data_IF_879083132309
#
_entry.id   IF_879083132309
#
_cell.length_a   1.000
_cell.length_b   1.000
_cell.length_c   1.000
_cell.angle_alpha   90.00
_cell.angle_beta   90.00
_cell.angle_gamma   90.00
#
_symmetry.space_group_name_H-M   'P 1'
#
loop_
_entity.id
_entity.type
_entity.pdbx_description
1 polymer ?
#
# COMPACT_ATOMS: atom_id res chain seq x y z
N UNK A 1 42.29 -53.63 -2.94
CA UNK A 1 41.55 -53.76 -4.26
C UNK A 1 40.41 -52.45 -4.46
N UNK A 2 41.29 -51.89 -5.28
CA UNK A 2 40.01 -50.55 -5.62
C UNK A 2 39.03 -50.57 -6.65
N UNK A 3 37.70 -50.25 -6.28
CA UNK A 3 36.58 -49.59 -6.29
C UNK A 3 36.01 -48.44 -7.04
N UNK A 4 36.80 -48.05 -8.46
CA UNK A 4 36.38 -46.77 -8.99
C UNK A 4 35.11 -46.87 -9.16
N UNK A 5 34.24 -46.00 -9.06
CA UNK A 5 32.60 -45.92 -9.39
C UNK A 5 32.59 -44.93 -9.94
N UNK A 6 32.24 -44.58 -10.89
CA UNK A 6 32.64 -43.09 -11.69
C UNK A 6 30.97 -42.33 -11.76
N UNK A 7 31.54 -40.82 -11.41
CA UNK A 7 30.93 -39.96 -11.91
C UNK A 7 30.48 -39.64 -12.89
N UNK A 8 29.24 -39.87 -12.81
CA UNK A 8 28.01 -39.30 -14.21
C UNK A 8 27.68 -37.98 -13.58
N UNK A 9 28.80 -36.87 -14.46
CA UNK A 9 28.22 -35.92 -14.73
C UNK A 9 27.30 -35.50 -15.26
N UNK A 10 25.97 -35.47 -14.99
CA UNK A 10 24.89 -35.46 -16.00
C UNK A 10 25.38 -33.45 -16.56
N UNK A 11 25.84 -33.51 -17.92
CA UNK A 11 26.03 -32.42 -18.20
C UNK A 11 24.21 -32.00 -19.01
N UNK A 12 23.35 -31.37 -17.91
CA UNK A 12 22.69 -30.52 -18.33
C UNK A 12 22.61 -29.66 -19.74
N UNK A 13 22.34 -29.90 -21.01
CA UNK A 13 22.33 -29.11 -22.38
C UNK A 13 21.61 -28.24 -21.61
N UNK A 14 21.96 -26.88 -21.35
CA UNK A 14 21.30 -25.45 -21.48
C UNK A 14 20.73 -25.57 -22.89
N UNK A 15 19.60 -25.29 -22.48
CA UNK A 15 18.38 -25.26 -23.74
C UNK A 15 18.31 -24.06 -22.81
N UNK A 16 18.27 -22.72 -23.92
CA UNK A 16 18.14 -21.63 -23.36
C UNK A 16 16.91 -21.77 -22.64
N UNK A 17 16.75 -21.67 -20.95
CA UNK A 17 15.90 -21.56 -20.22
C UNK A 17 14.58 -20.46 -20.71
N UNK A 18 13.68 -20.89 -21.37
CA UNK A 18 12.26 -20.40 -21.50
C UNK A 18 12.02 -19.31 -20.31
N UNK A 19 12.12 -18.03 -20.25
CA UNK A 19 11.60 -17.39 -18.74
C UNK A 19 10.33 -17.72 -18.40
N UNK A 20 10.43 -17.75 -17.11
CA UNK A 20 9.03 -18.20 -16.21
C UNK A 20 8.85 -16.75 -15.29
N UNK A 21 7.71 -16.18 -15.24
CA UNK A 21 6.49 -15.37 -15.41
C UNK A 21 5.66 -15.55 -14.09
N UNK A 22 5.85 -14.25 -12.86
CA UNK A 22 4.79 -14.60 -12.00
C UNK A 22 3.81 -13.56 -12.36
N UNK A 23 2.21 -13.98 -12.38
CA UNK A 23 1.36 -12.94 -12.81
C UNK A 23 0.36 -13.02 -11.47
N UNK A 24 -0.22 -11.93 -11.25
CA UNK A 24 -1.62 -12.00 -9.90
C UNK A 24 -2.14 -10.99 -10.12
N UNK A 25 -3.56 -11.12 -9.89
CA UNK A 25 -4.64 -9.85 -9.55
C UNK A 25 -3.98 -8.79 -8.50
N UNK A 26 -4.35 -8.31 -8.76
CA UNK A 26 -4.05 -6.63 -7.79
C UNK A 26 -5.48 -7.45 -7.12
N UNK A 27 -5.57 -7.26 -5.47
CA UNK A 27 -6.71 -6.85 -5.61
C UNK A 27 -6.82 -5.29 -3.88
N UNK A 28 -8.06 -5.26 -4.11
CA UNK A 28 -8.62 -4.48 -3.23
C UNK A 28 -8.42 -3.00 -3.58
N UNK A 29 -8.19 -1.59 -2.43
CA UNK A 29 -7.62 -0.12 -2.65
C UNK A 29 -6.35 -0.06 -3.01
N UNK A 30 -6.58 0.89 -3.15
CA UNK A 30 -4.60 1.19 -3.66
C UNK A 30 -3.39 0.51 -3.01
N UNK A 31 -3.41 0.93 -1.70
CA UNK A 31 -2.42 0.08 -0.65
C UNK A 31 -2.75 -1.24 -0.62
N UNK A 32 -3.55 -1.55 -0.74
CA UNK A 32 -3.75 -3.13 -0.78
C UNK A 32 -2.96 -3.94 -1.94
N UNK A 33 -3.18 -3.23 -2.90
CA UNK A 33 -2.31 -3.83 -4.11
C UNK A 33 -0.92 -3.48 -4.09
N UNK A 34 -0.25 -2.36 -2.98
CA UNK A 34 1.15 -1.75 -2.86
C UNK A 34 1.40 -3.45 -1.77
N UNK A 35 1.07 -3.49 -1.29
CA UNK A 35 1.06 -4.40 -0.41
C UNK A 35 1.41 -5.96 -1.26
N UNK A 36 0.55 -6.29 -1.96
CA UNK A 36 0.50 -7.16 -2.79
C UNK A 36 1.46 -7.31 -3.38
N UNK A 37 2.06 -6.02 -4.16
CA UNK A 37 2.82 -5.70 -4.61
C UNK A 37 4.52 -6.25 -4.09
N UNK A 38 4.97 -6.22 -2.99
CA UNK A 38 5.87 -6.46 -2.08
C UNK A 38 6.08 -7.84 -1.45
N UNK A 39 5.16 -8.79 -1.70
CA UNK A 39 4.60 -10.04 -1.46
C UNK A 39 4.98 -10.90 -2.96
N UNK A 40 4.18 -10.30 -3.75
CA UNK A 40 4.66 -10.66 -5.21
C UNK A 40 6.13 -10.28 -5.63
N UNK A 41 7.10 -9.35 -5.27
CA UNK A 41 8.04 -9.15 -5.89
C UNK A 41 9.60 -9.81 -5.08
N UNK A 42 8.55 -10.80 -3.73
CA UNK A 42 9.36 -11.27 -2.97
C UNK A 42 9.50 -13.24 -3.40
N UNK A 43 8.29 -13.20 -3.84
CA UNK A 43 7.84 -14.60 -4.16
C UNK A 43 8.05 -14.86 -5.64
N UNK A 44 8.20 -13.88 -6.08
CA UNK A 44 8.91 -14.21 -7.83
C UNK A 44 10.48 -14.34 -7.33
N UNK A 45 10.91 -13.94 -6.80
CA UNK A 45 12.67 -13.87 -6.32
C UNK A 45 12.66 -15.14 -5.97
N UNK A 46 11.58 -15.50 -4.98
CA UNK A 46 12.03 -17.05 -4.75
C UNK A 46 11.84 -18.38 -5.32
N UNK A 47 10.70 -17.72 -6.19
CA UNK A 47 10.52 -18.78 -7.40
C UNK A 47 11.47 -19.03 -8.66
N UNK A 48 12.30 -17.90 -8.70
CA UNK A 48 13.13 -17.15 -9.87
C UNK A 48 12.39 -16.91 -11.03
N UNK A 49 11.51 -15.95 -10.79
CA UNK A 49 10.99 -15.28 -12.04
C UNK A 49 10.71 -14.09 -11.64
N UNK A 50 10.13 -13.95 -13.54
CA UNK A 50 10.19 -12.55 -13.89
C UNK A 50 8.28 -12.10 -12.96
N UNK A 51 8.34 -11.33 -12.13
CA UNK A 51 7.58 -10.46 -12.02
C UNK A 51 6.66 -9.51 -12.79
N UNK A 52 5.40 -9.85 -13.36
CA UNK A 52 4.93 -9.10 -14.34
C UNK A 52 4.00 -8.22 -13.17
N UNK A 53 4.51 -6.85 -12.70
CA UNK A 53 3.88 -5.68 -11.84
C UNK A 53 2.22 -5.56 -12.95
N UNK A 54 1.37 -5.90 -12.09
CA UNK A 54 -0.35 -5.91 -12.65
C UNK A 54 -0.68 -4.19 -13.01
N UNK A 55 -1.36 -3.97 -13.65
CA UNK A 55 -2.45 -2.74 -13.78
C UNK A 55 -2.83 -2.25 -12.10
N UNK A 56 -2.77 -1.14 -12.19
CA UNK A 56 -3.76 -0.62 -11.11
C UNK A 56 -4.92 -1.06 -11.15
N UNK A 57 -6.30 -1.09 -10.44
CA UNK A 57 -7.58 -0.92 -10.50
C UNK A 57 -8.01 -0.09 -9.76
N UNK A 58 -9.10 0.90 -9.91
CA UNK A 58 -9.80 1.51 -9.04
C UNK A 58 -10.98 1.09 -8.58
N UNK A 59 -12.04 1.86 -7.84
CA UNK A 59 -13.18 1.40 -7.43
C UNK A 59 -12.82 0.21 -5.83
N UNK A 60 -11.88 -0.25 -5.27
CA UNK A 60 -11.41 -1.31 -4.49
C UNK A 60 -11.08 -2.57 -5.49
N UNK A 61 -10.33 -2.18 -6.45
CA UNK A 61 -10.12 -3.83 -6.99
C UNK A 61 -11.14 -4.08 -8.18
N UNK A 62 -12.37 -3.21 -8.48
CA UNK A 62 -13.57 -3.33 -9.74
C UNK A 62 -13.51 -2.94 -10.56
N UNK A 63 -12.55 -1.91 -10.63
CA UNK A 63 -12.43 -0.70 -12.01
C UNK A 63 -12.16 -0.83 -13.16
N UNK A 64 -11.72 -0.26 -14.08
CA UNK A 64 -11.02 -0.63 -15.41
C UNK A 64 -9.38 -1.07 -14.73
N UNK A 65 -8.28 -2.16 -15.37
CA UNK A 65 -7.40 -1.44 -15.49
C UNK A 65 -6.12 -0.81 -15.90
N UNK A 66 -5.22 -0.04 -15.12
CA UNK A 66 -4.88 1.34 -15.12
C UNK A 66 -3.65 1.06 -15.77
N UNK A 67 -2.41 1.07 -16.31
CA UNK A 67 -1.13 0.96 -16.68
C UNK A 67 -0.50 1.50 -14.79
N UNK A 68 0.38 0.58 -14.97
CA UNK A 68 1.21 1.17 -13.20
C UNK A 68 2.16 2.77 -13.66
N UNK A 69 2.74 3.18 -14.50
CA UNK A 69 3.33 3.89 -14.99
C UNK A 69 2.18 5.00 -15.09
N UNK A 70 0.79 5.26 -15.25
CA UNK A 70 0.36 5.69 -15.44
C UNK A 70 -0.44 7.01 -14.00
N UNK A 71 0.98 6.15 -12.84
CA UNK A 71 0.53 6.49 -11.08
C UNK A 71 2.00 6.73 -10.56
N UNK A 72 3.09 5.51 -10.79
CA UNK A 72 4.08 5.63 -10.35
C UNK A 72 4.91 5.53 -11.24
N UNK A 73 6.25 5.96 -11.09
CA UNK A 73 7.33 6.05 -11.89
C UNK A 73 8.17 4.48 -11.56
N UNK A 74 7.56 3.66 -12.78
CA UNK A 74 7.81 2.74 -13.30
C UNK A 74 9.56 1.95 -13.32
N UNK A 75 10.13 2.79 -13.72
CA UNK A 75 11.36 3.64 -14.53
C UNK A 75 12.41 3.24 -12.67
N UNK A 76 12.29 3.65 -12.13
CA UNK A 76 12.60 3.36 -10.61
C UNK A 76 12.54 2.32 -10.20
N UNK A 77 11.53 1.43 -10.02
CA UNK A 77 11.51 0.11 -9.90
C UNK A 77 12.43 -1.09 -11.08
N UNK A 78 12.00 -0.50 -11.82
CA UNK A 78 13.38 -1.46 -12.94
C UNK A 78 14.38 -1.52 -12.70
N UNK A 79 14.57 -0.01 -12.47
CA UNK A 79 16.54 -0.13 -11.88
C UNK A 79 16.96 -0.50 -10.27
N UNK A 80 15.75 -0.42 -9.60
CA UNK A 80 16.09 -0.79 -8.30
C UNK A 80 15.82 -2.44 -7.80
N UNK A 81 15.74 -3.24 -9.42
CA UNK A 81 15.49 -4.58 -9.31
C UNK A 81 16.70 -5.31 -9.91
N UNK A 82 17.33 -6.78 -9.86
CA UNK A 82 18.28 -7.28 -10.76
C UNK A 82 17.36 -6.96 -12.33
N UNK A 83 18.30 -7.12 -13.19
CA UNK A 83 18.14 -6.80 -14.44
C UNK A 83 17.34 -7.94 -15.36
N UNK A 84 16.01 -7.46 -15.78
CA UNK A 84 15.30 -8.34 -16.20
C UNK A 84 14.28 -8.90 -15.06
N UNK A 85 14.16 -8.71 -13.48
CA UNK A 85 13.66 -9.45 -13.08
C UNK A 85 11.86 -9.20 -12.90
N UNK A 86 11.97 -7.56 -13.56
CA UNK A 86 10.63 -6.91 -13.56
C UNK A 86 10.21 -6.85 -14.57
N UNK A 87 8.74 -6.88 -15.17
CA UNK A 87 8.38 -6.20 -16.55
C UNK A 87 6.60 -5.62 -16.13
N UNK A 88 6.26 -4.95 -16.59
CA UNK A 88 5.03 -4.07 -16.43
C UNK A 88 4.09 -4.99 -17.18
N UNK A 89 2.66 -4.95 -17.08
CA UNK A 89 1.59 -6.04 -17.86
C UNK A 89 1.31 -5.71 -19.23
N UNK A 90 1.57 -4.04 -19.61
CA UNK A 90 1.62 -4.03 -21.51
C UNK A 90 2.41 -4.85 -21.77
N UNK A 91 3.66 -5.01 -21.61
CA UNK A 91 4.80 -5.19 -22.01
C UNK A 91 4.43 -6.86 -22.39
N UNK A 92 4.32 -7.77 -21.37
CA UNK A 92 4.28 -8.94 -20.95
C UNK A 92 3.14 -9.32 -21.84
N UNK A 93 1.83 -8.85 -21.73
CA UNK A 93 0.22 -9.08 -22.90
C UNK A 93 1.34 -9.05 -24.26
N UNK A 94 2.08 -8.03 -25.05
CA UNK A 94 2.36 -8.50 -26.51
C UNK A 94 3.35 -9.47 -26.66
N UNK A 95 3.73 -10.54 -25.96
CA UNK A 95 4.48 -11.45 -25.75
C UNK A 95 3.90 -12.81 -26.24
N UNK A 96 2.39 -12.26 -25.67
CA UNK A 96 0.90 -13.72 -26.25
C UNK A 96 1.23 -14.84 -25.24
N UNK A 97 1.92 -14.50 -23.97
CA UNK A 97 1.63 -15.84 -23.50
C UNK A 97 0.01 -15.66 -22.22
N UNK A 98 -0.37 -17.04 -21.76
CA UNK A 98 -1.18 -16.73 -21.49
C UNK A 98 -0.97 -17.69 -20.12
N UNK A 99 -1.89 -18.01 -19.08
CA UNK A 99 -2.01 -19.09 -17.51
C UNK A 99 -2.74 -20.19 -18.01
N UNK A 100 -2.18 -21.48 -17.83
CA UNK A 100 -2.85 -22.62 -17.91
C UNK A 100 -3.76 -22.74 -16.85
N UNK A 101 -3.41 -21.70 -15.91
CA UNK A 101 -4.51 -21.89 -14.88
C UNK A 101 -4.07 -20.71 -14.10
N UNK A 102 -5.28 -20.42 -13.25
CA UNK A 102 -5.33 -19.42 -11.90
C UNK A 102 -5.39 -20.21 -11.02
N UNK A 103 -4.30 -19.74 -9.99
CA UNK A 103 -4.54 -20.59 -8.28
C UNK A 103 -4.97 -19.58 -8.04
N UNK A 104 -6.42 -20.32 -7.12
CA UNK A 104 -7.21 -18.85 -6.12
C UNK A 104 -6.56 -19.18 -5.18
N UNK A 105 -5.70 -17.84 -4.29
CA UNK A 105 -5.07 -18.22 -3.03
C UNK A 105 -6.28 -17.62 -1.83
N UNK A 106 -6.66 -18.60 -0.81
CA UNK A 106 -7.69 -18.06 -0.28
C UNK A 106 -7.52 -16.70 0.48
N UNK A 107 -8.48 -15.62 0.14
CA UNK A 107 -8.57 -14.54 1.68
C UNK A 107 -9.04 -15.11 2.74
N UNK A 108 -8.28 -15.20 3.62
CA UNK A 108 -9.01 -15.15 5.39
C UNK A 108 -9.70 -13.55 5.71
N UNK A 109 -9.61 -12.81 4.69
CA UNK A 109 -10.75 -12.00 5.34
C UNK A 109 -12.25 -11.94 4.56
N UNK A 110 -12.99 -12.66 5.57
CA UNK A 110 -14.49 -13.02 5.14
C UNK A 110 -15.26 -12.29 4.85
N UNK A 111 -15.55 -10.66 4.42
CA UNK A 111 -15.70 -9.81 4.26
C UNK A 111 -15.63 -9.31 2.63
N UNK A 112 -14.41 -10.03 2.20
CA UNK A 112 -13.92 -9.81 0.87
C UNK A 112 -14.21 -11.11 -0.24
N UNK A 113 -15.14 -10.98 -0.85
CA UNK A 113 -15.12 -11.50 -1.77
C UNK A 113 -14.09 -11.57 -3.26
N UNK A 114 -13.32 -12.67 -3.18
CA UNK A 114 -13.00 -13.08 -4.24
C UNK A 114 -13.58 -12.96 -5.70
N UNK A 115 -12.95 -12.16 -6.61
CA UNK A 115 -13.49 -12.42 -8.01
C UNK A 115 -12.23 -12.23 -9.09
N UNK A 116 -12.66 -12.32 -9.91
CA UNK A 116 -11.16 -13.11 -10.90
C UNK A 116 -11.22 -11.51 -12.26
N UNK A 117 -12.13 -10.83 -11.83
CA UNK A 117 -12.81 -10.06 -13.15
C UNK A 117 -11.35 -9.19 -13.34
N UNK A 118 -10.40 -8.99 -12.98
CA UNK A 118 -8.84 -9.11 -13.37
C UNK A 118 -8.32 -9.36 -14.44
N UNK A 119 -8.84 -10.55 -14.40
CA UNK A 119 -7.97 -11.88 -15.53
C UNK A 119 -9.10 -11.86 -16.71
N UNK A 120 -10.76 -11.89 -16.48
CA UNK A 120 -11.78 -12.12 -17.42
C UNK A 120 -11.37 -10.26 -18.04
N UNK A 121 -10.93 -8.99 -17.24
CA UNK A 121 -10.62 -7.50 -18.43
C UNK A 121 -9.43 -8.21 -19.14
N UNK A 122 -8.38 -9.13 -18.76
CA UNK A 122 -7.01 -9.32 -19.84
C UNK A 122 -7.59 -10.58 -20.71
N UNK A 123 -8.88 -10.92 -20.93
CA UNK A 123 -8.96 -11.93 -21.60
C UNK A 123 -8.82 -13.82 -21.67
N UNK A 124 -8.25 -13.53 -19.89
CA UNK A 124 -8.52 -14.65 -19.36
C UNK A 124 -9.87 -15.93 -18.47
N UNK A 125 -10.76 -15.21 -19.01
CA UNK A 125 -11.94 -15.57 -17.94
C UNK A 125 -12.57 -16.74 -18.35
N UNK A 126 -11.75 -17.34 -19.00
CA UNK A 126 -11.85 -19.14 -19.59
C UNK A 126 -11.12 -19.56 -18.99
N UNK A 127 -9.34 -19.65 -18.47
CA UNK A 127 -8.63 -19.77 -17.94
C UNK A 127 -8.92 -21.04 -16.93
N UNK A 128 -9.21 -22.15 -16.30
CA UNK A 128 -9.08 -22.76 -15.51
C UNK A 128 -8.72 -22.42 -13.98
N UNK A 129 -9.97 -22.31 -13.40
CA UNK A 129 -9.34 -22.04 -11.81
C UNK A 129 -9.20 -23.19 -10.87
N UNK A 130 -7.89 -23.01 -10.03
CA UNK A 130 -7.84 -24.04 -8.98
C UNK A 130 -7.68 -23.36 -7.96
N UNK A 131 -8.34 -24.04 -6.79
CA UNK A 131 -8.09 -23.87 -5.32
C UNK A 131 -7.27 -23.85 -4.51
N UNK A 132 -5.93 -23.51 -4.20
CA UNK A 132 -4.68 -23.77 -3.27
C UNK A 132 -5.38 -24.09 -2.04
N UNK A 133 -5.41 -25.28 -1.90
CA UNK A 133 -5.62 -26.07 0.07
C UNK A 133 -4.53 -24.61 0.80
N UNK A 134 -5.18 -24.30 1.76
CA UNK A 134 -4.65 -23.26 2.90
C UNK A 134 -3.18 -23.71 2.85
N UNK A 135 -2.61 -22.10 1.94
CA UNK A 135 -1.15 -22.10 1.58
C UNK A 135 -0.24 -21.96 2.86
N UNK A 136 0.57 -22.96 3.97
CA UNK A 136 1.63 -22.56 4.67
C UNK A 136 2.95 -21.54 3.67
N UNK A 137 2.26 -20.65 3.83
CA UNK A 137 3.65 -19.54 3.32
C UNK A 137 4.67 -19.91 4.01
N UNK A 138 5.61 -20.81 3.11
CA UNK A 138 6.83 -21.10 3.83
C UNK A 138 7.63 -21.53 2.00
N UNK A 139 9.14 -21.03 2.13
CA UNK A 139 9.27 -21.12 1.02
C UNK A 139 9.86 -22.43 0.45
N UNK A 140 9.51 -23.58 1.09
CA UNK A 140 9.45 -25.10 0.29
C UNK A 140 8.27 -24.85 0.41
N UNK A 141 7.32 -25.37 1.18
CA UNK A 141 5.91 -25.17 0.19
C UNK A 141 5.52 -24.60 -1.27
N UNK A 142 6.23 -23.33 -1.27
CA UNK A 142 6.24 -22.44 -2.62
C UNK A 142 6.77 -23.46 -3.58
N UNK A 143 8.59 -23.72 -3.18
CA UNK A 143 9.07 -23.96 -4.29
C UNK A 143 8.13 -25.80 -5.07
N UNK A 144 7.56 -26.39 -3.81
CA UNK A 144 7.35 -28.20 -4.04
C UNK A 144 5.93 -27.96 -5.28
N UNK A 145 5.05 -26.53 -4.66
CA UNK A 145 4.00 -26.29 -5.39
C UNK A 145 4.22 -26.09 -6.80
N UNK A 146 4.82 -24.23 -6.56
CA UNK A 146 5.12 -24.11 -8.26
C UNK A 146 6.44 -24.51 -8.44
N UNK A 147 7.02 -25.20 -8.00
CA UNK A 147 7.84 -26.21 -9.26
C UNK A 147 7.48 -27.36 -9.67
N UNK A 148 6.42 -27.73 -9.36
CA UNK A 148 5.52 -28.53 -9.24
C UNK A 148 4.54 -28.12 -10.69
N UNK A 149 4.67 -26.67 -10.71
CA UNK A 149 3.83 -26.14 -11.49
C UNK A 149 4.15 -26.22 -12.78
N UNK A 150 5.29 -26.40 -13.35
CA UNK A 150 6.13 -26.52 -14.22
C UNK A 150 6.12 -25.43 -15.30
N UNK A 151 5.09 -24.39 -14.87
CA UNK A 151 4.17 -23.42 -16.29
C UNK A 151 4.86 -22.59 -15.95
N UNK A 152 4.68 -21.80 -17.68
CA UNK A 152 5.65 -20.94 -17.88
C UNK A 152 5.27 -19.61 -17.36
N UNK A 153 3.69 -18.89 -17.34
CA UNK A 153 3.08 -18.44 -16.88
C UNK A 153 2.74 -18.67 -14.97
N UNK A 154 2.94 -18.84 -14.34
CA UNK A 154 2.13 -18.59 -12.64
C UNK A 154 1.29 -17.68 -12.51
N UNK A 155 -0.49 -17.94 -12.54
CA UNK A 155 -1.06 -16.70 -12.14
C UNK A 155 -1.84 -17.22 -10.82
N UNK A 156 -1.86 -15.99 -10.20
CA UNK A 156 -2.27 -16.19 -8.50
C UNK A 156 -3.47 -14.80 -8.53
N UNK A 157 -4.70 -15.79 -7.90
CA UNK A 157 -5.59 -14.91 -7.82
C UNK A 157 -5.15 -13.43 -6.86
N UNK A 158 -4.57 -13.69 -5.76
CA UNK A 158 -4.35 -12.58 -4.77
C UNK A 158 -3.48 -12.78 -3.72
N UNK A 159 -2.58 -12.09 -4.05
CA UNK A 159 -0.99 -11.95 -2.88
C UNK A 159 -1.11 -11.22 -1.55
N UNK A 160 -2.24 -10.34 -1.58
CA UNK A 160 -2.77 -9.76 -0.16
C UNK A 160 -2.50 -10.35 1.50
N UNK A 161 -3.47 -12.31 1.04
CA UNK A 161 -2.45 -12.62 2.64
C UNK A 161 -1.33 -13.30 2.74
N UNK A 162 -0.31 -13.01 1.60
CA UNK A 162 0.81 -13.55 2.09
C UNK A 162 1.87 -11.99 2.75
N UNK A 163 1.16 -11.01 2.81
CA UNK A 163 1.49 -9.86 3.36
C UNK A 163 0.82 -9.51 5.04
N UNK A 164 0.23 -10.45 5.44
CA UNK A 164 -0.92 -10.12 6.57
C UNK A 164 0.94 -10.26 7.96
N UNK A 165 0.21 -8.95 8.92
CA UNK A 165 1.39 -8.34 9.56
C UNK A 165 2.32 -10.34 10.40
N UNK A 166 0.77 -11.18 10.65
CA UNK A 166 1.40 -12.43 11.69
C UNK A 166 2.22 -13.04 10.53
N UNK A 167 2.19 -13.50 9.12
CA UNK A 167 2.78 -14.08 8.43
C UNK A 167 4.19 -13.24 7.85
N UNK A 168 4.01 -12.16 7.66
CA UNK A 168 5.29 -11.96 7.14
C UNK A 168 6.87 -11.87 7.98
N UNK A 169 6.08 -12.09 9.81
CA UNK A 169 7.41 -12.30 10.47
C UNK A 169 8.08 -13.84 9.84
N UNK A 170 6.83 -14.80 9.83
CA UNK A 170 7.08 -16.23 9.57
C UNK A 170 8.03 -16.91 8.23
N UNK A 171 7.29 -16.13 7.28
CA UNK A 171 7.68 -16.10 5.96
C UNK A 171 9.25 -15.89 5.54
N UNK A 172 9.95 -14.85 6.27
CA UNK A 172 11.40 -14.51 6.44
C UNK A 172 11.97 -14.03 7.34
N UNK A 173 12.64 -14.88 7.29
CA UNK A 173 14.25 -14.26 8.43
C UNK A 173 15.25 -14.25 7.41
N UNK A 174 14.77 -12.73 6.73
CA UNK A 174 15.92 -12.68 5.61
C UNK A 174 17.09 -12.17 6.60
N UNK A 175 18.48 -12.71 5.72
CA UNK A 175 19.55 -11.91 5.59
C UNK A 175 19.46 -10.28 5.94
N UNK A 176 20.83 -10.08 6.15
CA UNK A 176 20.82 -8.20 6.05
C UNK A 176 20.93 -7.56 4.89
N UNK A 177 21.40 -8.89 3.51
CA UNK A 177 21.42 -8.18 2.21
C UNK A 177 19.89 -8.02 1.93
N UNK A 178 19.25 -9.03 2.40
CA UNK A 178 17.63 -9.05 1.52
C UNK A 178 16.60 -8.12 2.36
N UNK A 179 17.30 -7.99 3.09
CA UNK A 179 16.62 -6.65 3.74
C UNK A 179 17.17 -5.05 3.24
N UNK A 180 18.19 -4.84 2.40
CA UNK A 180 18.36 -3.91 2.12
C UNK A 180 17.96 -3.38 0.88
N UNK A 181 17.87 -4.71 -0.55
CA UNK A 181 17.64 -5.04 -1.41
C UNK A 181 15.67 -4.86 -1.45
N UNK A 182 14.78 -5.27 -0.34
CA UNK A 182 13.69 -5.52 -0.15
C UNK A 182 13.69 -4.29 0.33
N UNK A 183 14.04 -3.05 1.01
CA UNK A 183 13.29 -1.60 1.38
C UNK A 183 14.31 -0.97 0.27
N UNK A 184 14.80 -0.90 -0.58
CA UNK A 184 15.43 -0.54 -2.21
C UNK A 184 14.36 -0.22 -3.32
N UNK A 185 13.72 -1.60 -3.27
CA UNK A 185 12.46 -1.98 -3.67
C UNK A 185 11.22 -1.08 -3.23
N UNK A 186 11.24 -1.42 -2.30
CA UNK A 186 10.03 -0.30 -1.26
C UNK A 186 10.00 0.68 -1.39
N UNK A 187 11.21 1.70 -1.41
CA UNK A 187 10.69 3.13 -1.90
C UNK A 187 10.48 2.78 -3.63
N UNK A 188 11.46 2.25 -4.06
CA UNK A 188 11.24 2.11 -5.69
C UNK A 188 9.88 1.84 -5.83
N UNK A 189 9.29 0.87 -5.78
CA UNK A 189 7.75 0.93 -5.85
C UNK A 189 6.92 2.08 -5.74
N UNK A 190 7.25 2.78 -4.19
CA UNK A 190 6.45 4.13 -3.96
C UNK A 190 6.44 5.58 -5.00
N UNK A 191 7.97 5.36 -5.97
CA UNK A 191 8.18 6.33 -6.17
C UNK A 191 7.28 6.70 -7.37
N UNK A 192 6.72 8.05 -6.78
CA UNK A 192 5.42 8.34 -8.13
C UNK A 192 5.62 9.37 -9.37
N UNK A 193 4.71 9.04 -9.77
CA UNK A 193 4.90 9.65 -11.76
C UNK A 193 4.72 11.18 -11.22
N UNK A 194 5.81 11.55 -11.66
CA UNK A 194 5.67 13.51 -11.84
C UNK A 194 4.82 14.55 -11.62
N UNK A 195 3.57 14.18 -12.21
CA UNK A 195 2.55 14.54 -11.94
C UNK A 195 2.44 14.90 -10.84
N UNK A 196 2.10 13.82 -9.68
CA UNK A 196 2.12 13.54 -8.48
C UNK A 196 2.57 14.47 -7.72
N UNK A 197 4.25 14.44 -7.46
CA UNK A 197 4.73 15.19 -6.81
C UNK A 197 4.70 16.62 -7.05
N UNK A 198 4.50 17.36 -8.33
CA UNK A 198 3.77 18.47 -9.17
C UNK A 198 2.70 18.57 -8.06
N UNK A 199 1.64 17.80 -8.12
CA UNK A 199 0.32 17.60 -7.54
C UNK A 199 0.53 18.40 -5.48
N UNK A 200 1.78 17.36 -5.15
CA UNK A 200 1.69 17.53 -3.76
C UNK A 200 2.48 18.83 -3.44
N UNK A 201 3.74 19.21 -4.04
CA UNK A 201 4.11 20.05 -4.31
C UNK A 201 2.94 21.61 -4.21
N UNK A 202 2.16 21.45 -5.02
CA UNK A 202 0.94 22.55 -5.35
C UNK A 202 0.31 22.74 -3.46
N UNK A 203 -0.22 21.29 -3.68
CA UNK A 203 -0.85 21.24 -2.24
C UNK A 203 -0.44 21.81 -1.03
N UNK A 204 0.73 21.75 -0.73
CA UNK A 204 1.87 22.02 0.21
C UNK A 204 2.12 23.74 -0.08
N UNK A 205 2.22 24.56 -1.02
CA UNK A 205 2.26 25.47 -1.54
C UNK A 205 0.65 26.33 -1.14
N UNK A 206 -0.78 25.61 -1.15
CA UNK A 206 -1.70 26.05 -0.93
C UNK A 206 -1.95 26.11 0.61
N UNK A 207 -1.25 24.86 1.26
CA UNK A 207 -1.69 24.82 2.70
C UNK A 207 -0.53 26.02 3.36
N UNK A 208 0.51 26.26 2.55
CA UNK A 208 1.18 27.79 3.31
C UNK A 208 0.66 28.94 3.30
N UNK A 209 -0.12 29.24 1.65
CA UNK A 209 -1.18 30.05 1.92
C UNK A 209 -1.97 30.44 2.55
N UNK A 210 -3.09 29.33 3.16
CA UNK A 210 -4.21 29.41 4.00
C UNK A 210 -4.06 29.23 5.12
N UNK A 211 -2.24 29.10 5.67
CA UNK A 211 -2.19 28.43 6.81
C UNK A 211 -1.39 29.79 7.13
N UNK A 212 -1.04 30.90 6.32
CA UNK A 212 -0.73 32.49 6.69
C UNK A 212 0.76 32.23 6.90
N UNK A 213 1.32 31.33 6.35
CA UNK A 213 2.93 30.93 5.92
C UNK A 213 3.56 30.36 7.19
N UNK A 214 2.36 29.93 8.28
CA UNK A 214 2.95 28.90 9.50
C UNK A 214 3.00 27.59 8.80
N UNK A 215 4.23 27.46 8.40
CA UNK A 215 4.45 26.05 7.75
C UNK A 215 5.34 24.95 8.40
N UNK A 216 5.84 25.73 9.18
CA UNK A 216 7.14 25.00 9.66
C UNK A 216 7.10 23.57 9.79
N UNK A 217 5.77 23.28 10.44
CA UNK A 217 5.05 21.63 10.68
C UNK A 217 3.52 21.61 10.04
N UNK A 218 3.13 20.50 10.33
CA UNK A 218 1.77 20.05 10.08
C UNK A 218 1.57 18.87 10.72
N UNK A 219 0.22 19.02 10.94
CA UNK A 219 -0.11 17.27 11.55
C UNK A 219 -1.19 16.76 10.17
N UNK A 220 -0.64 16.11 9.94
CA UNK A 220 -1.81 15.00 9.45
C UNK A 220 -2.47 13.86 10.13
N UNK A 221 -3.95 13.82 10.19
CA UNK A 221 -4.70 12.99 10.76
C UNK A 221 -5.68 11.99 9.49
N UNK A 222 -5.75 10.82 9.55
CA UNK A 222 -6.75 9.78 8.81
C UNK A 222 -7.56 9.35 9.40
N UNK A 223 -8.73 9.70 8.75
CA UNK A 223 -10.00 9.43 9.20
C UNK A 223 -10.43 8.73 8.40
N UNK A 224 -10.57 7.44 8.90
CA UNK A 224 -11.03 6.39 7.86
C UNK A 224 -12.39 6.24 8.30
N UNK A 225 -13.99 6.64 7.72
CA UNK A 225 -14.65 6.41 7.81
C UNK A 225 -15.92 6.00 7.17
N UNK A 226 -16.27 6.59 6.39
CA UNK A 226 -16.61 5.89 4.81
C UNK A 226 -17.73 4.70 4.80
N UNK A 227 -17.42 3.80 4.22
CA UNK A 227 -17.55 2.25 3.97
C UNK A 227 -17.08 1.61 4.98
N UNK A 228 -16.32 1.86 5.76
CA UNK A 228 -15.46 1.39 6.94
C UNK A 228 -16.27 0.80 7.88
N UNK A 229 -17.18 1.41 8.49
CA UNK A 229 -18.41 1.30 9.21
C UNK A 229 -18.60 -0.26 9.74
N UNK A 230 -19.24 -0.35 8.86
CA UNK A 230 -19.96 -1.94 8.64
C UNK A 230 -18.49 -2.95 8.07
N UNK A 231 -17.39 -3.09 7.99
CA UNK A 231 -15.87 -3.73 8.20
C UNK A 231 -16.12 -4.02 9.49
N UNK A 232 -15.83 -2.34 10.23
CA UNK A 232 -15.35 -2.25 11.41
C UNK A 232 -16.25 -3.22 12.66
N UNK A 233 -17.45 -3.69 12.04
CA UNK A 233 -18.44 -3.77 12.99
C UNK A 233 -18.15 -5.40 12.83
N UNK A 234 -18.05 -5.91 11.44
CA UNK A 234 -18.04 -7.37 11.61
C UNK A 234 -16.54 -7.78 11.72
N UNK A 235 -15.30 -6.94 11.87
CA UNK A 235 -14.36 -7.13 12.94
C UNK A 235 -14.71 -7.46 14.36
N UNK A 236 -15.65 -6.61 14.64
CA UNK A 236 -16.20 -7.01 16.04
C UNK A 236 -16.48 -8.25 16.26
N UNK A 237 -17.81 -8.56 15.26
CA UNK A 237 -18.18 -9.84 15.32
C UNK A 237 -17.18 -11.09 15.50
N UNK A 238 -15.83 -10.92 14.63
CA UNK A 238 -15.45 -11.99 13.97
C UNK A 238 -14.19 -12.12 15.62
N UNK A 239 -13.72 -10.94 16.13
CA UNK A 239 -12.93 -11.02 17.42
C UNK A 239 -13.72 -11.75 18.67
N UNK A 240 -15.63 -11.52 18.91
CA UNK A 240 -16.13 -11.69 19.78
C UNK A 240 -16.46 -13.36 19.55
N UNK A 241 -16.30 -13.74 18.31
CA UNK A 241 -16.53 -15.32 17.95
C UNK A 241 -15.58 -16.03 18.32
N UNK A 242 -16.25 -17.49 18.70
CA UNK A 242 -15.51 -18.91 19.06
C UNK A 242 -14.20 -19.04 18.55
N UNK A 243 -14.26 -18.74 16.71
CA UNK A 243 -13.65 -18.93 16.09
C UNK A 243 -12.35 -17.93 15.94
N UNK A 244 -12.28 -16.91 16.23
CA UNK A 244 -11.92 -15.88 16.09
C UNK A 244 -10.35 -15.50 15.96
N UNK A 245 -9.63 -14.95 15.18
CA UNK A 245 -8.29 -15.53 14.83
C UNK A 245 -7.71 -14.98 16.09
N UNK A 246 -6.80 -15.31 16.09
CA UNK A 246 -5.98 -14.93 17.60
C UNK A 246 -5.30 -12.86 17.12
N UNK A 247 -4.86 -12.94 15.76
CA UNK A 247 -4.67 -11.44 15.37
C UNK A 247 -5.62 -11.19 15.45
N UNK A 248 -7.16 -11.25 15.53
CA UNK A 248 -7.87 -10.20 15.08
C UNK A 248 -8.12 -9.72 17.05
N UNK A 249 -8.55 -11.02 17.45
CA UNK A 249 -8.61 -10.90 19.26
C UNK A 249 -7.43 -9.87 19.72
N UNK A 250 -5.91 -10.09 19.40
CA UNK A 250 -5.54 -8.84 19.58
C UNK A 250 -5.76 -7.38 19.11
N UNK A 251 -5.79 -7.79 18.04
CA UNK A 251 -6.20 -6.20 17.91
C UNK A 251 -7.06 -5.34 18.01
N UNK A 252 -8.45 -5.92 18.14
CA UNK A 252 -9.55 -5.56 18.46
C UNK A 252 -9.42 -5.12 20.29
N UNK A 253 -8.88 -5.84 21.55
CA UNK A 253 -8.23 -5.70 22.73
C UNK A 253 -7.36 -4.53 22.67
N UNK A 254 -5.91 -4.15 21.77
CA UNK A 254 -5.22 -3.33 21.65
C UNK A 254 -5.79 -1.88 21.09
N UNK A 255 -7.04 -2.07 20.55
CA UNK A 255 -6.90 -0.92 19.46
C UNK A 255 -8.60 -1.08 19.71
N UNK A 256 -8.98 0.10 20.48
CA UNK A 256 -10.78 0.23 20.91
C UNK A 256 -10.88 1.11 19.46
N UNK A 257 -10.80 1.47 18.49
CA UNK A 257 -10.89 2.43 16.97
C UNK A 257 -10.71 2.14 15.80
N UNK A 258 -11.42 0.87 15.73
CA UNK A 258 -11.61 0.87 14.55
C UNK A 258 -12.35 1.85 13.52
N UNK A 259 -13.52 1.94 13.71
CA UNK A 259 -14.19 2.97 13.34
C UNK A 259 -14.13 4.62 14.47
N UNK A 260 -13.44 5.47 13.61
CA UNK A 260 -13.34 6.67 14.82
C UNK A 260 -14.72 7.60 14.62
N UNK A 261 -15.49 7.63 16.02
CA UNK A 261 -16.47 8.73 16.08
C UNK A 261 -16.04 10.22 17.14
N UNK A 262 -17.13 10.89 16.41
CA UNK A 262 -16.79 12.13 16.18
C UNK A 262 -15.87 12.70 17.79
N UNK A 263 -16.30 12.25 18.32
CA UNK A 263 -15.62 13.00 19.57
C UNK A 263 -14.19 12.14 20.20
N UNK A 264 -14.43 11.52 19.59
CA UNK A 264 -12.54 10.68 19.37
C UNK A 264 -11.43 11.77 18.44
N UNK A 265 -12.14 12.47 17.80
CA UNK A 265 -11.12 12.97 16.95
C UNK A 265 -11.28 14.37 17.37
N UNK A 266 -12.23 14.73 17.99
CA UNK A 266 -11.82 16.13 19.11
C UNK A 266 -10.78 16.23 20.21
N UNK A 267 -11.10 14.89 20.94
CA UNK A 267 -10.34 15.08 21.99
C UNK A 267 -8.83 14.44 21.44
N UNK A 268 -8.47 13.99 19.95
CA UNK A 268 -7.13 14.09 19.65
C UNK A 268 -6.51 15.34 19.35
N UNK A 269 -7.10 15.80 18.41
CA UNK A 269 -7.43 17.44 18.27
C UNK A 269 -6.62 18.37 19.17
N UNK A 270 -7.49 18.46 20.65
CA UNK A 270 -7.06 18.56 21.57
C UNK A 270 -5.46 18.54 22.22
N UNK A 271 -5.71 17.26 21.97
CA UNK A 271 -4.39 16.78 22.52
C UNK A 271 -2.99 17.40 21.35
N UNK A 272 -3.41 17.34 20.31
CA UNK A 272 -2.45 17.72 18.51
C UNK A 272 -2.57 19.15 18.84
N UNK A 273 -3.30 19.90 19.24
CA UNK A 273 -2.84 21.72 19.33
C UNK A 273 -2.56 21.91 20.75
N UNK A 274 -2.89 21.22 21.90
CA UNK A 274 -2.36 21.40 23.47
C UNK A 274 -0.51 21.83 22.95
N UNK A 275 0.11 22.99 23.20
CA UNK A 275 1.05 22.98 23.32
C UNK A 275 1.86 21.85 24.19
N UNK A 276 2.52 21.33 23.70
CA UNK A 276 3.27 19.89 24.46
C UNK A 276 4.43 20.97 25.56
N UNK A 277 4.15 21.59 26.35
CA UNK A 277 4.89 21.43 27.92
C UNK A 277 6.02 20.17 28.22
N UNK A 278 6.56 19.79 27.04
CA UNK A 278 7.65 18.82 27.53
C UNK A 278 8.82 19.72 28.78
N UNK A 279 8.39 19.70 29.79
CA UNK A 279 8.91 19.95 30.72
C UNK A 279 9.22 21.99 31.07
N UNK A 280 8.11 22.28 31.33
CA UNK A 280 7.24 23.30 31.75
C UNK A 280 8.06 24.63 30.69
N UNK A 281 9.02 24.39 30.46
CA UNK A 281 9.64 25.45 29.33
C UNK A 281 8.95 25.11 27.70
N UNK A 282 8.19 26.31 27.25
CA UNK A 282 7.87 26.46 25.93
C UNK A 282 8.95 26.28 25.12
N UNK A 283 8.80 25.30 24.49
CA UNK A 283 9.90 25.18 23.13
C UNK A 283 10.13 26.84 22.01
N UNK A 284 10.80 27.76 22.44
CA UNK A 284 11.07 29.08 21.97
C UNK A 284 9.34 29.76 22.00
N UNK A 285 8.76 29.99 22.87
CA UNK A 285 7.70 30.69 23.11
C UNK A 285 6.64 30.75 22.44
N UNK A 286 7.13 29.50 21.16
CA UNK A 286 5.67 30.06 20.01
C UNK A 286 4.20 28.94 20.46
N UNK A 287 3.78 29.48 20.96
CA UNK A 287 2.06 28.87 20.98
C UNK A 287 1.59 28.57 19.75
N UNK A 288 2.78 27.74 18.70
CA UNK A 288 2.66 27.53 17.40
C UNK A 288 1.52 26.09 17.24
N UNK A 289 0.48 27.18 16.87
CA UNK A 289 -0.94 25.70 16.35
C UNK A 289 -0.78 25.07 15.03
N UNK A 290 -0.67 23.62 14.89
CA UNK A 290 -0.43 23.26 13.87
C UNK A 290 -1.63 23.25 12.82
N UNK A 291 -1.05 23.56 11.30
CA UNK A 291 -2.56 23.29 10.68
C UNK A 291 -2.56 22.03 10.57
N UNK A 292 -4.15 21.03 10.08
CA UNK A 292 -4.21 20.02 10.37
C UNK A 292 -4.73 19.53 8.80
N UNK A 293 -4.05 18.72 7.93
CA UNK A 293 -4.28 18.13 7.57
C UNK A 293 -5.44 16.62 7.76
N UNK A 294 -5.94 16.44 7.33
CA UNK A 294 -7.56 15.61 7.16
C UNK A 294 -7.61 14.61 6.16
N UNK A 295 -6.93 13.52 5.74
CA UNK A 295 -7.16 12.59 4.68
C UNK A 295 -8.39 11.64 5.31
N UNK A 296 -9.57 12.29 4.57
CA UNK A 296 -11.11 11.52 5.11
C UNK A 296 -11.55 10.92 3.47
N UNK A 297 -11.93 10.10 3.93
CA UNK A 297 -13.20 9.03 2.90
C UNK A 297 -14.53 10.07 3.27
N UNK A 298 -14.59 10.71 4.05
CA UNK A 298 -16.01 10.87 4.48
C UNK A 298 -15.40 12.68 4.72
N UNK A 299 -15.58 13.26 3.64
CA UNK A 299 -15.71 15.09 3.28
C UNK A 299 -16.81 15.62 3.74
N UNK A 300 -17.84 14.92 4.08
CA UNK A 300 -19.13 15.83 4.93
C UNK A 300 -18.73 15.82 6.50
N UNK A 301 -17.80 14.82 7.09
CA UNK A 301 -17.50 14.53 8.33
C UNK A 301 -16.35 15.27 8.68
N UNK A 302 -15.33 15.69 7.66
CA UNK A 302 -14.12 16.75 7.80
C UNK A 302 -14.92 18.29 7.86
N UNK A 303 -15.53 18.46 6.89
CA UNK A 303 -16.77 19.85 6.94
C UNK A 303 -17.66 20.02 8.02
N UNK A 304 -17.48 19.00 8.80
CA UNK A 304 -18.41 19.37 10.00
C UNK A 304 -18.30 20.91 10.86
N UNK A 305 -18.97 21.72 10.45
CA UNK A 305 -19.08 23.13 11.61
C UNK A 305 -18.11 23.15 13.15
N UNK A 306 -18.29 22.07 13.98
CA UNK A 306 -17.85 21.70 14.86
C UNK A 306 -16.37 21.82 15.06
N UNK A 307 -16.38 21.50 13.45
CA UNK A 307 -14.63 21.14 13.69
C UNK A 307 -13.76 22.56 12.81
N UNK A 308 -14.60 23.16 11.87
CA UNK A 308 -13.95 24.56 11.55
C UNK A 308 -14.43 26.07 12.30
N UNK A 309 -14.75 25.78 13.39
CA UNK A 309 -14.76 26.39 14.65
C UNK A 309 -13.72 26.81 15.21
N UNK A 310 -13.12 25.46 15.49
CA UNK A 310 -12.69 25.05 16.50
C UNK A 310 -10.96 24.74 16.10
N UNK A 311 -10.91 24.37 14.88
CA UNK A 311 -9.35 23.75 14.28
C UNK A 311 -9.50 24.46 12.59
N UNK A 312 -8.25 24.73 12.44
CA UNK A 312 -7.84 24.96 10.72
C UNK A 312 -7.78 23.57 10.64
N UNK A 313 -8.41 22.42 9.62
CA UNK A 313 -8.81 21.46 8.81
C UNK A 313 -8.61 22.15 7.51
N UNK A 314 -7.84 20.78 6.83
CA UNK A 314 -8.33 21.02 5.55
C UNK A 314 -7.64 19.35 4.63
N UNK A 315 -8.42 19.75 3.80
CA UNK A 315 -8.89 18.28 2.91
C UNK A 315 -8.42 18.51 1.81
N UNK A 316 -7.35 17.45 0.67
CA UNK A 316 -7.09 17.43 0.06
C UNK A 316 -7.93 18.46 -1.11
N UNK A 317 -9.31 18.46 -0.89
CA UNK A 317 -10.31 19.56 -1.87
C UNK A 317 -10.27 20.87 -1.83
N UNK A 318 -9.72 20.87 -0.74
CA UNK A 318 -9.61 22.31 -0.05
C UNK A 318 -8.26 22.81 -0.56
N UNK A 319 -7.51 22.31 -0.81
CA UNK A 319 -5.62 22.57 -1.31
C UNK A 319 -5.31 22.42 -2.18
N UNK A 320 -6.31 21.44 -3.31
CA UNK A 320 -6.05 21.23 -4.98
C UNK A 320 -7.82 21.56 -5.35
N UNK A 321 -8.16 22.39 -5.54
CA UNK A 321 -9.36 22.61 -6.03
C UNK A 321 -9.65 22.01 -7.41
N UNK A 322 -9.04 21.49 -8.45
CA UNK A 322 -8.83 20.51 -9.46
C UNK A 322 -9.36 19.20 -9.16
N UNK A 323 -9.22 19.08 -7.51
CA UNK A 323 -9.73 17.75 -7.01
C UNK A 323 -11.14 17.76 -6.71
N UNK A 324 -11.83 19.14 -6.64
CA UNK A 324 -13.53 18.51 -6.62
C UNK A 324 -14.51 18.22 -7.79
N UNK A 325 -13.69 18.50 -8.83
CA UNK A 325 -14.80 18.46 -10.42
C UNK A 325 -14.53 16.90 -10.90
N UNK A 326 -13.97 15.33 -9.80
CA UNK A 326 -14.18 14.22 -9.76
C UNK A 326 -15.19 13.47 -11.05
N UNK A 327 -14.53 14.26 -12.59
CA UNK A 327 -15.79 14.08 -13.69
C UNK A 327 -14.87 14.74 -14.27
N UNK A 328 -14.71 14.53 -16.13
CA UNK A 328 -13.99 14.96 -17.18
C UNK A 328 -14.25 15.44 -17.56
N UNK A 329 -14.22 16.70 -17.15
CA UNK A 329 -14.05 18.12 -17.45
C UNK A 329 -12.68 18.23 -18.39
N UNK A 330 -13.21 18.20 -19.77
CA UNK A 330 -12.11 18.65 -20.88
C UNK A 330 -11.71 19.97 -20.47
N UNK A 331 -10.95 20.82 -19.15
CA UNK A 331 -10.32 21.71 -19.30
C UNK A 331 -8.81 21.14 -20.38
N UNK A 332 -8.81 21.81 -20.89
CA UNK A 332 -7.50 21.84 -21.93
C UNK A 332 -6.43 22.51 -21.11
N UNK A 333 -6.31 22.70 -20.26
CA UNK A 333 -5.14 23.56 -18.62
C UNK A 333 -5.15 22.57 -18.21
N UNK A 334 -3.43 23.02 -18.04
CA UNK A 334 -2.31 21.72 -17.42
C UNK A 334 -2.59 21.76 -15.80
N UNK A 335 -3.44 21.70 -15.45
CA UNK A 335 -3.73 21.10 -13.81
C UNK A 335 -4.97 20.71 -13.69
N UNK A 336 -5.24 19.62 -14.55
CA UNK A 336 -5.69 18.28 -14.51
C UNK A 336 -5.00 17.16 -13.47
N UNK A 337 -5.94 17.04 -12.31
CA UNK A 337 -5.15 15.73 -11.76
C UNK A 337 -6.67 14.68 -11.59
N UNK A 338 -5.80 13.63 -12.42
CA UNK A 338 -6.53 12.14 -12.83
C UNK A 338 -7.24 11.43 -11.15
N UNK A 339 -8.06 11.68 -11.39
CA UNK A 339 -9.22 10.38 -9.97
C UNK A 339 -8.08 9.39 -9.05
N UNK A 340 -7.85 8.64 -9.75
CA UNK A 340 -6.32 7.81 -9.36
C UNK A 340 -5.25 8.46 -8.58
N UNK A 341 -4.90 9.17 -8.90
CA UNK A 341 -3.98 10.13 -8.21
C UNK A 341 -4.14 10.93 -6.87
N UNK A 342 -5.42 11.26 -6.21
CA UNK A 342 -6.01 11.84 -4.82
C UNK A 342 -5.34 10.86 -4.52
N UNK A 343 -5.59 9.69 -3.85
CA UNK A 343 -5.75 9.21 -2.89
C UNK A 343 -3.52 9.08 -2.82
N UNK A 344 -2.83 8.67 -3.63
CA UNK A 344 -1.66 9.35 -3.66
C UNK A 344 -1.50 10.25 -3.16
N UNK A 345 -1.79 11.19 -3.66
CA UNK A 345 -1.19 12.96 -3.30
C UNK A 345 -1.82 13.01 -2.08
N UNK A 346 -3.12 12.63 -1.57
CA UNK A 346 -3.41 12.10 -0.16
C UNK A 346 -2.39 11.92 0.59
N UNK A 347 -1.75 10.71 0.55
CA UNK A 347 -0.80 9.61 1.12
C UNK A 347 0.64 10.62 1.55
N UNK A 348 1.01 11.46 0.35
CA UNK A 348 2.16 12.20 0.26
C UNK A 348 2.46 13.71 0.92
N UNK A 349 1.27 13.83 0.89
CA UNK A 349 1.20 15.41 1.99
C UNK A 349 0.99 14.68 3.15
N UNK A 350 0.40 13.40 3.54
CA UNK A 350 0.53 13.28 4.88
C UNK A 350 1.58 12.81 5.20
N UNK A 351 2.61 11.60 4.52
CA UNK A 351 3.10 11.24 4.85
C UNK A 351 4.49 12.47 5.25
N UNK A 352 5.07 13.50 4.73
CA UNK A 352 5.74 14.87 4.85
C UNK A 352 5.02 15.31 6.76
N UNK A 353 3.86 14.80 6.97
CA UNK A 353 3.84 15.63 8.03
C UNK A 353 4.49 14.82 9.21
N UNK A 354 4.65 16.03 10.38
CA UNK A 354 5.56 15.99 11.49
C UNK A 354 5.11 15.23 12.40
N UNK A 355 3.62 15.34 12.38
CA UNK A 355 2.66 14.24 13.14
C UNK A 355 1.85 13.91 12.69
N UNK A 356 1.86 12.52 12.62
CA UNK A 356 1.01 11.57 12.04
C UNK A 356 -0.16 11.30 12.89
N UNK A 357 -1.73 11.47 12.82
CA UNK A 357 -2.37 10.68 13.72
C UNK A 357 -3.27 9.40 13.02
N UNK A 358 -2.96 8.05 12.59
CA UNK A 358 -3.09 6.99 11.98
C UNK A 358 -4.43 6.09 12.36
N UNK A 359 -5.11 5.73 11.47
CA UNK A 359 -6.12 4.53 11.67
C UNK A 359 -5.38 3.00 11.46
N UNK A 360 -5.22 2.17 12.66
CA UNK A 360 -4.63 1.47 12.97
C UNK A 360 -5.18 0.58 12.26
N UNK A 361 -6.18 -0.09 11.37
CA UNK A 361 -7.17 -1.06 10.78
C UNK A 361 -7.25 -0.86 8.77
N UNK A 362 -6.32 0.30 8.79
CA UNK A 362 -6.85 1.01 7.76
C UNK A 362 -4.44 0.29 6.55
N UNK A 363 -4.64 0.12 5.83
CA UNK A 363 -3.46 -0.28 4.77
C UNK A 363 -3.45 0.90 4.98
N UNK A 364 -4.48 2.01 4.00
CA UNK A 364 -3.90 3.08 3.61
C UNK A 364 -3.28 4.09 4.49
N UNK A 365 -3.56 3.76 5.82
CA UNK A 365 -2.81 4.48 7.11
C UNK A 365 -1.04 3.78 7.38
N UNK A 366 -1.14 2.28 7.08
CA UNK A 366 0.17 1.45 6.73
C UNK A 366 0.72 2.42 5.68
N UNK A 367 0.32 2.30 4.47
CA UNK A 367 1.08 3.47 3.68
C UNK A 367 1.69 4.52 3.30
N UNK A 368 0.90 5.31 4.31
CA UNK A 368 1.43 6.71 4.99
C UNK A 368 2.71 6.66 5.63
N UNK A 369 2.57 5.88 6.44
CA UNK A 369 3.59 5.52 7.56
C UNK A 369 4.52 5.08 7.01
N UNK A 370 4.65 4.14 5.83
CA UNK A 370 5.70 3.60 4.87
C UNK A 370 6.24 4.78 4.31
N UNK A 371 5.80 5.44 3.96
CA UNK A 371 6.54 6.30 2.88
C UNK A 371 7.21 7.71 4.05
N UNK A 372 6.44 7.94 5.09
CA UNK A 372 6.65 8.52 6.20
C UNK A 372 7.91 7.90 6.36
N UNK A 373 8.68 7.12 6.95
CA UNK A 373 9.42 6.27 7.24
C UNK A 373 10.44 5.87 6.45
N UNK A 374 10.28 6.44 4.93
CA UNK A 374 10.79 6.21 3.86
C UNK A 374 11.78 7.72 3.54
N UNK A 375 11.05 8.66 3.71
CA UNK A 375 11.75 9.58 3.69
C UNK A 375 12.41 10.36 4.92
N UNK A 376 12.35 9.57 6.10
CA UNK A 376 13.23 9.88 6.94
C UNK A 376 14.08 9.49 7.12
N UNK A 377 14.60 8.75 6.66
CA UNK A 377 15.73 7.97 6.68
C UNK A 377 16.82 8.63 5.21
N UNK A 378 16.28 9.35 4.62
CA UNK A 378 17.02 10.26 3.38
C UNK A 378 17.12 11.71 3.94
N UNK A 379 16.59 11.94 4.99
CA UNK A 379 16.57 13.95 5.68
C UNK A 379 17.60 13.30 6.76
N UNK A 380 17.92 12.24 7.40
CA UNK A 380 18.84 11.52 8.58
C UNK A 380 19.79 12.55 8.96
N UNK A 381 20.21 13.23 8.07
CA UNK A 381 21.38 14.34 7.85
C UNK A 381 20.95 15.84 8.46
N UNK A 382 19.54 16.33 8.50
CA UNK A 382 19.40 17.66 8.87
C UNK A 382 17.70 17.80 9.60
N UNK A 383 16.87 16.35 9.94
CA UNK A 383 15.59 16.40 9.64
C UNK A 383 15.21 16.13 11.57
N UNK A 384 14.73 17.61 12.27
CA UNK A 384 13.88 16.44 13.53
C UNK A 384 12.91 15.54 13.37
N UNK A 385 12.98 14.19 14.65
CA UNK A 385 12.26 13.12 13.95
C UNK A 385 10.85 13.01 14.20
N UNK A 386 10.50 12.45 13.03
CA UNK A 386 8.82 12.79 13.27
C UNK A 386 8.21 11.96 14.60
N UNK A 387 6.97 12.47 14.21
CA UNK A 387 6.07 11.48 15.55
C UNK A 387 4.97 10.95 14.93
N UNK A 388 4.69 9.62 15.19
CA UNK A 388 3.87 8.77 14.90
C UNK A 388 3.20 8.49 16.42
N UNK A 389 1.39 8.91 16.06
CA UNK A 389 0.63 8.41 17.00
C UNK A 389 -0.69 7.90 16.62
N UNK A 390 -0.88 6.69 17.15
CA UNK A 390 -2.26 5.67 16.56
C UNK A 390 -3.35 6.30 17.60
N UNK A 391 -4.39 6.38 17.23
CA UNK A 391 -5.59 6.89 17.86
C UNK A 391 -5.96 6.23 19.66
N UNK A 392 -4.87 5.65 19.85
CA UNK A 392 -5.15 4.22 20.51
C UNK A 392 -4.36 5.60 22.58
N UNK A 393 -3.80 6.01 22.15
CA UNK A 393 -3.37 7.06 22.94
C UNK A 393 -3.54 8.19 23.03
#
# INVERSE_FOLDING_TARGET
QQGSGGGGGKGGGGGEGSLAYLVYQPFGGLSNQMMSLHAAMELAFLLDRVLVVPHILTENGQGPPIPWSATQNFDALIAAAPAGAIMNMDEFLTLNLRPERIYEISISARHVEQNLKYFTQLGWGDVPVERMPDVTFSPAAWHRRAGACGAQVLALSSLFNAYSHAERRKLWRADAVEKEWSRGLQRAARAVHPGIDRAVGQAFESLKEKANGILNHIACMHVRRGDFEGYCQDLKKEANSKNARPAMRRLIKTSNLCFVQKQHVFRTLDKVQWPRQEGGQLLNGSSEVFPIYMATDDLKFAKDPDFSRSYSIFTLIDLLPSAKNGGIQKTSGKDYIPDIWLPIVDQHICARARLLVLNAFSTYSDSIKLIAETQDQEDEVQSPKKKILNWQK
#
